data_IF_429974466938
#
_entry.id   IF_429974466938
#
_cell.length_a   1.000
_cell.length_b   1.000
_cell.length_c   1.000
_cell.angle_alpha   90.00
_cell.angle_beta   90.00
_cell.angle_gamma   90.00
#
_symmetry.space_group_name_H-M   'P 1'
#
loop_
_entity.id
_entity.type
_entity.pdbx_description
1 polymer ?
#
# COMPACT_ATOMS: atom_id res chain seq x y z
N UNK A 1 -5.21 5.13 -7.61
CA UNK A 1 -4.16 5.03 -6.34
C UNK A 1 -2.53 4.32 -6.51
N UNK A 2 -1.71 4.54 -5.41
CA UNK A 2 -0.28 4.24 -5.74
C UNK A 2 0.29 3.99 -4.38
N UNK A 3 1.69 3.77 -4.55
CA UNK A 3 2.60 3.75 -3.10
C UNK A 3 2.58 4.78 -2.50
N UNK A 4 2.69 4.58 -1.25
CA UNK A 4 3.28 6.36 -0.78
C UNK A 4 4.15 6.64 -0.92
N UNK A 5 5.07 8.35 -0.40
CA UNK A 5 6.10 8.50 -0.59
C UNK A 5 7.77 7.89 -0.83
N UNK A 6 7.37 7.30 0.22
CA UNK A 6 8.38 6.42 0.15
C UNK A 6 8.61 5.13 0.12
N UNK A 7 7.52 4.75 -0.84
CA UNK A 7 7.62 3.26 -1.45
C UNK A 7 6.96 2.14 -0.62
N UNK A 8 6.23 2.50 0.33
CA UNK A 8 6.15 1.35 1.28
C UNK A 8 7.41 1.18 2.08
N UNK A 9 8.20 -0.13 1.74
CA UNK A 9 9.39 -0.07 2.30
C UNK A 9 10.63 0.24 1.84
N UNK A 10 10.64 1.24 1.14
CA UNK A 10 11.58 2.32 0.69
C UNK A 10 11.64 1.44 -1.02
N UNK A 11 11.26 0.56 -1.16
CA UNK A 11 11.51 -0.36 -3.11
C UNK A 11 12.11 0.97 -4.11
N UNK A 12 12.73 1.11 -4.22
CA UNK A 12 13.14 2.10 -5.29
C UNK A 12 11.99 2.16 -6.52
N UNK A 13 11.68 1.00 -7.00
CA UNK A 13 10.42 1.05 -7.99
C UNK A 13 9.46 1.33 -7.63
N UNK A 14 9.00 0.97 -6.35
CA UNK A 14 7.89 1.59 -5.53
C UNK A 14 7.46 2.92 -5.39
N UNK A 15 8.88 3.70 -4.99
CA UNK A 15 8.66 5.13 -5.03
C UNK A 15 8.96 5.86 -6.81
N UNK A 16 9.46 4.79 -7.49
CA UNK A 16 9.59 5.59 -9.39
C UNK A 16 7.82 5.52 -9.82
N UNK A 17 7.37 4.96 -9.25
CA UNK A 17 5.83 4.62 -9.33
C UNK A 17 4.50 5.36 -8.87
N UNK A 18 5.03 5.52 -7.68
CA UNK A 18 4.67 6.94 -7.04
C UNK A 18 5.12 8.03 -7.41
N UNK A 19 6.15 8.41 -8.21
CA UNK A 19 6.31 9.75 -8.58
C UNK A 19 5.88 10.02 -9.94
N UNK A 20 5.65 8.84 -10.99
CA UNK A 20 5.03 8.94 -11.94
C UNK A 20 3.30 9.12 -11.63
N UNK A 21 3.00 8.41 -10.93
CA UNK A 21 1.37 8.05 -11.12
C UNK A 21 1.43 9.36 -10.27
N UNK A 22 1.93 10.48 -9.53
CA UNK A 22 1.26 11.57 -8.91
C UNK A 22 1.61 13.27 -10.64
N UNK A 23 2.64 12.50 -10.82
CA UNK A 23 2.54 13.88 -12.17
C UNK A 23 1.48 13.32 -13.14
N UNK A 24 1.28 11.91 -13.64
CA UNK A 24 0.38 11.49 -13.95
C UNK A 24 -1.33 12.18 -13.69
N UNK A 25 -1.78 12.41 -12.39
CA UNK A 25 -2.32 12.58 -11.77
C UNK A 25 -2.75 14.09 -12.20
N UNK A 26 -1.40 14.69 -11.58
CA UNK A 26 -1.28 16.13 -12.38
C UNK A 26 -1.55 16.44 -13.94
N UNK A 27 -0.90 15.97 -14.56
CA UNK A 27 -0.98 16.38 -16.09
C UNK A 27 -2.52 15.79 -16.80
N UNK A 28 -2.92 14.65 -16.52
CA UNK A 28 -4.27 14.08 -16.76
C UNK A 28 -5.10 15.18 -17.33
N UNK A 29 -5.54 16.39 -16.75
CA UNK A 29 -6.10 17.47 -16.67
C UNK A 29 -5.72 18.37 -17.77
N UNK A 30 -4.32 18.70 -18.25
CA UNK A 30 -3.76 19.42 -18.74
C UNK A 30 -3.16 19.39 -20.24
N UNK A 31 -4.01 19.87 -20.99
CA UNK A 31 -3.94 19.25 -22.46
C UNK A 31 -2.45 20.10 -23.19
N UNK A 32 -2.07 21.21 -22.49
CA UNK A 32 -0.88 21.64 -22.86
C UNK A 32 0.17 20.17 -22.76
N UNK A 33 0.23 19.54 -21.88
CA UNK A 33 1.35 18.11 -21.62
C UNK A 33 0.79 16.95 -22.64
N UNK A 34 0.01 17.03 -23.05
CA UNK A 34 -0.41 15.89 -23.61
C UNK A 34 -1.36 16.45 -25.12
N UNK A 35 -0.94 17.21 -25.99
CA UNK A 35 -2.39 17.47 -26.90
C UNK A 35 -2.78 16.49 -27.98
N UNK A 36 -1.73 15.78 -28.09
CA UNK A 36 -2.24 14.73 -28.88
C UNK A 36 -3.25 13.57 -28.10
N UNK A 37 -3.56 13.56 -26.92
CA UNK A 37 -4.16 12.64 -26.34
C UNK A 37 -5.31 12.78 -26.14
N UNK A 38 -6.61 13.68 -27.11
CA UNK A 38 -7.56 13.97 -27.08
C UNK A 38 -8.42 14.81 -25.74
N UNK A 39 -9.34 14.53 -25.31
CA UNK A 39 -9.89 15.12 -24.41
C UNK A 39 -9.17 15.31 -23.01
N UNK A 40 -8.53 16.33 -21.96
CA UNK A 40 -8.80 16.32 -20.70
C UNK A 40 -9.29 15.22 -19.89
N UNK A 41 -8.80 14.53 -19.13
CA UNK A 41 -9.27 14.24 -18.02
C UNK A 41 -8.66 14.14 -16.55
N UNK A 42 -10.01 15.04 -15.85
CA UNK A 42 -10.11 15.17 -14.45
C UNK A 42 -9.78 13.93 -13.67
N UNK A 43 -8.85 13.70 -12.48
CA UNK A 43 -8.79 12.55 -11.68
C UNK A 43 -9.90 13.05 -10.62
N UNK A 44 -10.59 12.83 -9.88
CA UNK A 44 -11.13 13.37 -8.92
C UNK A 44 -10.78 13.01 -7.92
N UNK A 45 -9.93 12.17 -7.33
CA UNK A 45 -9.21 11.32 -6.16
C UNK A 45 -7.80 10.73 -6.01
N UNK A 46 -7.19 11.05 -5.23
CA UNK A 46 -5.61 10.27 -5.36
C UNK A 46 -5.31 9.57 -3.77
N UNK A 47 -5.28 8.95 -3.83
CA UNK A 47 -4.68 7.76 -2.52
C UNK A 47 -3.64 7.24 -2.39
N UNK A 48 -2.92 7.12 -1.68
CA UNK A 48 -1.64 6.64 -1.19
C UNK A 48 -1.54 5.13 -0.07
N UNK A 49 -1.51 4.14 -0.69
CA UNK A 49 -1.21 3.01 0.11
C UNK A 49 -0.27 2.99 1.08
N UNK A 50 -0.89 3.11 2.27
CA UNK A 50 -0.30 3.59 3.66
C UNK A 50 -0.31 2.08 4.46
N UNK A 51 0.98 2.07 5.62
CA UNK A 51 0.74 0.81 6.76
C UNK A 51 0.36 1.41 8.11
N UNK A 52 -0.24 0.57 8.74
CA UNK A 52 -0.67 1.21 9.71
C UNK A 52 0.38 1.17 11.16
N UNK A 53 1.13 2.38 11.49
CA UNK A 53 2.33 2.28 12.30
C UNK A 53 2.13 1.82 13.74
N UNK A 54 1.14 2.11 14.38
CA UNK A 54 0.64 1.41 15.60
C UNK A 54 1.04 -0.19 15.28
N UNK A 55 0.32 -0.77 14.22
CA UNK A 55 0.30 -1.97 14.15
C UNK A 55 1.94 -2.25 13.75
N UNK A 56 2.72 -1.93 13.00
CA UNK A 56 3.88 -2.32 12.61
C UNK A 56 4.88 -2.05 13.54
N UNK A 57 5.13 -1.00 14.17
CA UNK A 57 5.47 -1.52 15.25
C UNK A 57 5.49 -2.12 16.56
N UNK A 58 4.22 -2.82 16.52
CA UNK A 58 3.80 -3.52 17.68
C UNK A 58 4.87 -5.07 16.99
N UNK A 59 4.25 -5.00 15.79
CA UNK A 59 4.74 -6.17 14.58
C UNK A 59 6.45 -5.67 14.92
N UNK A 60 7.03 -5.09 14.84
CA UNK A 60 8.81 -5.19 15.14
C UNK A 60 8.84 -5.50 16.59
N UNK A 61 8.41 -5.28 17.43
CA UNK A 61 8.83 -5.85 18.69
C UNK A 61 8.38 -6.82 19.05
N UNK A 62 7.84 -8.06 18.14
CA UNK A 62 7.06 -9.34 18.43
C UNK A 62 8.13 -10.09 17.84
N UNK A 63 8.53 -9.58 16.58
CA UNK A 63 9.61 -10.33 15.48
C UNK A 63 10.84 -10.79 16.25
N UNK A 64 11.44 -10.69 16.98
CA UNK A 64 12.71 -11.23 17.47
C UNK A 64 12.33 -12.41 18.12
N UNK A 65 10.81 -12.61 19.25
CA UNK A 65 10.38 -13.75 19.46
C UNK A 65 9.96 -14.49 19.11
N UNK A 66 9.75 -14.60 17.00
CA UNK A 66 9.82 -15.61 16.08
C UNK A 66 10.76 -15.96 15.56
N UNK A 67 12.03 -15.62 15.78
CA UNK A 67 13.13 -15.41 15.52
C UNK A 67 13.47 -14.80 14.13
N UNK A 68 12.84 -14.27 14.17
CA UNK A 68 12.83 -12.75 12.89
C UNK A 68 13.44 -11.66 12.90
N UNK A 69 14.15 -10.99 12.23
CA UNK A 69 15.01 -9.74 12.17
C UNK A 69 14.23 -8.76 11.54
N UNK A 70 13.89 -7.65 12.62
CA UNK A 70 13.38 -6.46 11.72
C UNK A 70 13.51 -5.62 10.36
N UNK A 71 15.12 -5.78 10.96
CA UNK A 71 16.38 -4.70 10.09
C UNK A 71 16.54 -5.48 8.63
N UNK A 72 16.37 -7.24 8.79
CA UNK A 72 16.51 -8.28 7.62
C UNK A 72 15.31 -8.87 7.25
N UNK A 73 14.23 -8.25 7.29
CA UNK A 73 13.23 -8.42 6.57
C UNK A 73 12.97 -8.56 5.06
N UNK A 74 11.98 -10.11 4.75
CA UNK A 74 11.56 -10.61 3.60
C UNK A 74 12.73 -11.65 2.73
N UNK A 75 12.43 -12.08 1.82
CA UNK A 75 13.43 -13.13 1.22
C UNK A 75 14.57 -12.67 0.98
N UNK A 76 15.36 -11.80 0.38
CA UNK A 76 16.17 -11.34 0.40
C UNK A 76 16.68 -10.49 1.14
N UNK A 77 16.10 -10.29 2.91
CA UNK A 77 16.45 -9.61 3.83
C UNK A 77 17.37 -8.31 3.68
N UNK A 78 16.66 -7.87 2.66
CA UNK A 78 16.50 -6.63 2.29
C UNK A 78 15.93 -5.57 2.84
N UNK A 79 14.78 -5.68 3.15
CA UNK A 79 13.56 -4.80 3.98
C UNK A 79 13.96 -4.39 5.70
N UNK A 80 14.07 -3.11 5.95
CA UNK A 80 14.49 -2.98 7.16
C UNK A 80 12.90 -1.98 7.70
N UNK A 81 12.44 -2.87 8.30
CA UNK A 81 10.33 -2.60 8.70
C UNK A 81 10.95 -1.17 10.26
N UNK A 82 12.32 -1.48 10.72
CA UNK A 82 12.25 -0.51 11.68
C UNK A 82 12.43 0.65 11.14
N UNK A 83 13.21 1.45 10.18
CA UNK A 83 13.29 2.37 8.96
C UNK A 83 11.81 2.83 8.67
N UNK A 84 11.36 1.72 8.17
CA UNK A 84 9.11 2.28 7.63
C UNK A 84 8.79 2.83 8.66
N UNK A 85 9.13 2.04 10.05
CA UNK A 85 8.53 2.53 10.89
C UNK A 85 8.26 4.04 11.75
N UNK A 86 9.51 4.71 11.49
CA UNK A 86 9.57 6.07 11.24
C UNK A 86 8.61 6.65 10.48
N UNK A 87 8.28 6.84 9.45
CA UNK A 87 7.49 7.34 8.25
C UNK A 87 5.99 7.12 9.05
N UNK A 88 5.51 8.90 9.09
CA UNK A 88 4.30 8.89 9.24
C UNK A 88 2.81 9.04 8.65
N UNK A 89 2.37 8.27 7.84
CA UNK A 89 1.05 9.04 7.13
C UNK A 89 -0.17 8.59 7.67
N UNK A 90 -1.00 10.14 7.57
CA UNK A 90 -2.33 9.74 8.15
C UNK A 90 -2.88 9.01 7.52
N UNK A 91 -4.27 8.19 8.15
CA UNK A 91 -5.23 7.15 7.66
C UNK A 91 -6.15 7.87 7.63
N UNK A 92 -7.01 7.85 6.13
CA UNK A 92 -7.95 8.81 5.48
C UNK A 92 -9.23 7.67 5.08
N UNK A 93 -8.50 6.36 4.60
CA UNK A 93 -9.77 5.68 4.23
C UNK A 93 -9.01 4.16 4.93
N UNK A 94 -10.26 3.35 5.16
CA UNK A 94 -9.83 1.87 5.43
C UNK A 94 -11.23 1.15 4.82
N UNK A 95 -10.65 -0.12 4.08
CA UNK A 95 -11.30 -0.40 3.08
C UNK A 95 -11.39 -2.27 3.79
N UNK A 96 -11.98 -2.97 3.85
CA UNK A 96 -12.34 -4.29 4.48
C UNK A 96 -12.74 -5.37 3.28
N UNK A 97 -11.51 -6.16 2.63
CA UNK A 97 -12.02 -6.91 1.43
C UNK A 97 -12.88 -7.94 2.34
N UNK A 98 -13.85 -8.26 1.52
CA UNK A 98 -14.58 -9.31 1.85
C UNK A 98 -14.07 -11.09 1.35
N UNK A 99 -14.40 -12.09 1.94
CA UNK A 99 -13.46 -13.42 1.56
C UNK A 99 -13.74 -13.49 -0.13
N UNK A 100 -14.50 -13.10 -0.77
CA UNK A 100 -14.29 -13.11 -2.18
C UNK A 100 -12.87 -12.40 -2.65
N UNK A 101 -13.28 -11.52 -2.08
CA UNK A 101 -11.77 -10.38 -2.69
C UNK A 101 -10.98 -10.87 -2.52
N UNK A 102 -10.48 -11.30 -1.14
CA UNK A 102 -8.95 -12.19 -0.25
C UNK A 102 -8.59 -13.42 -0.94
N UNK A 103 -10.07 -14.27 -2.12
CA UNK A 103 -9.43 -15.39 -2.05
C UNK A 103 -9.34 -15.11 -4.13
N UNK A 104 -9.52 -14.18 -4.51
CA UNK A 104 -9.52 -13.50 -5.76
C UNK A 104 -8.06 -12.97 -5.97
N UNK A 105 -7.69 -12.22 -4.64
CA UNK A 105 -6.30 -11.56 -4.48
C UNK A 105 -5.03 -12.62 -4.31
N UNK A 106 -5.61 -13.42 -3.66
CA UNK A 106 -4.32 -14.64 -3.41
C UNK A 106 -4.54 -15.47 -4.86
N UNK A 107 -5.26 -16.02 -5.37
CA UNK A 107 -5.31 -16.49 -6.99
C UNK A 107 -4.56 -15.38 -7.80
N UNK A 108 -4.57 -14.05 -7.95
CA UNK A 108 -3.49 -13.42 -8.92
C UNK A 108 -2.53 -13.23 -8.13
N UNK A 109 -1.93 -13.68 -7.03
CA UNK A 109 -0.54 -13.67 -6.20
C UNK A 109 0.47 -14.90 -6.59
N UNK A 110 -0.53 -15.80 -6.84
CA UNK A 110 -0.39 -17.34 -7.80
C UNK A 110 0.51 -17.01 -9.23
N UNK A 111 -0.22 -16.00 -9.83
CA UNK A 111 0.46 -15.37 -10.88
C UNK A 111 1.95 -15.05 -11.21
N UNK A 112 2.64 -14.24 -9.84
CA UNK A 112 3.58 -13.89 -9.69
C UNK A 112 4.58 -14.93 -9.32
N UNK A 113 4.91 -15.34 -10.41
CA UNK A 113 5.92 -16.96 -10.22
C UNK A 113 7.38 -16.17 -9.35
N UNK A 114 7.78 -14.93 -9.92
CA UNK A 114 8.85 -14.87 -9.56
C UNK A 114 9.04 -13.59 -8.15
N UNK A 115 7.96 -13.70 -7.32
CA UNK A 115 7.69 -12.85 -6.54
C UNK A 115 7.34 -14.30 -5.35
N UNK A 116 7.05 -15.66 -5.52
CA UNK A 116 6.92 -16.24 -4.46
C UNK A 116 8.11 -17.24 -4.51
N UNK A 117 8.25 -17.14 -3.06
CA UNK A 117 9.21 -18.05 -2.21
C UNK A 117 9.06 -19.12 -2.98
N UNK A 118 10.36 -20.40 -2.67
CA UNK A 118 10.14 -21.50 -3.08
C UNK A 118 9.99 -22.60 -1.89
N UNK A 119 9.17 -21.95 -1.19
CA UNK A 119 8.42 -22.77 0.05
C UNK A 119 7.26 -22.52 0.55
N UNK A 120 6.34 -23.31 1.55
CA UNK A 120 5.32 -23.67 1.85
C UNK A 120 5.06 -22.04 2.69
N UNK A 121 3.65 -21.74 2.37
CA UNK A 121 3.63 -20.16 3.22
C UNK A 121 3.99 -20.54 4.68
N UNK A 122 4.90 -20.02 5.04
CA UNK A 122 5.67 -19.75 6.68
C UNK A 122 4.73 -19.34 7.69
N UNK A 123 4.46 -20.26 8.25
CA UNK A 123 3.42 -19.56 9.98
C UNK A 123 4.07 -18.60 10.39
N UNK A 124 4.14 -17.35 9.84
CA UNK A 124 5.29 -16.57 10.30
C UNK A 124 4.01 -15.69 11.02
N UNK A 125 4.60 -14.48 11.86
CA UNK A 125 3.73 -13.33 12.82
C UNK A 125 2.52 -12.69 11.55
N UNK A 126 3.43 -12.12 10.92
CA UNK A 126 2.56 -11.78 9.45
C UNK A 126 1.00 -12.48 9.27
N UNK A 127 1.06 -14.04 9.36
CA UNK A 127 0.07 -14.60 8.94
C UNK A 127 -0.92 -14.91 10.16
N UNK A 128 -0.79 -14.75 11.03
CA UNK A 128 -1.76 -14.77 12.39
C UNK A 128 -1.59 -13.54 12.95
N UNK A 129 -0.78 -12.61 12.48
CA UNK A 129 -1.95 -11.10 13.15
C UNK A 129 -2.97 -10.51 11.82
N UNK A 130 -2.95 -11.43 10.29
CA UNK A 130 -3.86 -11.51 9.67
C UNK A 130 -4.86 -12.09 9.86
N UNK A 131 -4.69 -13.18 10.11
CA UNK A 131 -5.86 -13.97 10.49
C UNK A 131 -6.26 -13.78 12.16
N UNK A 132 -5.93 -13.19 12.63
CA UNK A 132 -6.67 -12.42 13.95
C UNK A 132 -7.19 -11.17 14.10
N UNK A 133 -6.67 -10.40 13.12
CA UNK A 133 -6.95 -8.66 13.58
C UNK A 133 -7.79 -8.38 11.70
N UNK A 134 -7.90 -9.35 10.94
CA UNK A 134 -8.48 -9.40 9.53
C UNK A 134 -7.59 -8.75 8.74
N UNK A 135 -7.83 -9.21 7.28
CA UNK A 135 -7.30 -8.12 6.48
C UNK A 135 -7.91 -6.32 6.19
N UNK A 136 -7.22 -5.58 6.14
CA UNK A 136 -7.55 -4.18 5.81
C UNK A 136 -6.74 -3.58 5.13
N UNK A 137 -6.64 -2.95 4.23
CA UNK A 137 -6.36 -1.87 3.59
C UNK A 137 -6.27 -0.59 4.38
N UNK A 138 -5.28 0.09 3.84
CA UNK A 138 -5.15 1.44 4.98
C UNK A 138 -4.90 2.40 3.55
N UNK A 139 -5.25 3.73 3.69
CA UNK A 139 -5.11 4.84 2.66
C UNK A 139 -4.72 5.75 3.22
N UNK A 140 -4.28 6.98 3.06
CA UNK A 140 -3.85 8.58 2.22
C UNK A 140 -4.44 9.07 1.77
N UNK A 141 -5.88 9.93 1.87
CA UNK A 141 -5.94 10.56 0.56
C UNK A 141 -5.16 11.68 0.54
N UNK A 142 -4.51 11.82 -1.04
CA UNK A 142 -3.59 13.02 -1.43
C UNK A 142 -4.45 14.05 -1.94
N UNK A 143 -5.02 13.40 -3.02
CA UNK A 143 -6.45 14.62 -3.35
C UNK A 143 -7.99 14.13 -3.81
N UNK A 144 -8.57 14.88 -3.68
CA UNK A 144 -8.74 16.05 -2.65
C UNK A 144 -8.05 16.06 -1.08
N UNK A 145 -7.59 17.38 -0.75
CA UNK A 145 -7.30 17.40 0.63
C UNK A 145 -8.38 16.67 1.76
N UNK A 146 -8.19 15.70 2.47
CA UNK A 146 -9.32 14.91 3.24
C UNK A 146 -9.35 16.10 4.59
N UNK A 147 -10.45 17.05 4.96
CA UNK A 147 -11.19 17.44 5.87
C UNK A 147 -12.09 17.00 6.49
N UNK A 148 -12.43 15.79 6.23
CA UNK A 148 -13.62 15.45 6.64
C UNK A 148 -13.15 13.81 7.30
N UNK A 149 -14.03 13.26 8.17
CA UNK A 149 -13.31 11.71 8.80
C UNK A 149 -13.04 10.87 8.18
N UNK A 150 -12.95 9.09 8.92
CA UNK A 150 -12.43 8.43 7.98
C UNK A 150 -13.51 7.99 6.85
N UNK A 151 -12.88 7.36 6.02
CA UNK A 151 -13.95 7.31 4.64
C UNK A 151 -13.56 5.84 4.65
N UNK A 152 -14.62 4.66 4.25
CA UNK A 152 -14.71 3.34 4.29
C UNK A 152 -15.10 3.24 2.68
N UNK A 153 -15.34 3.80 2.17
CA UNK A 153 -14.98 3.73 0.65
C UNK A 153 -14.40 4.61 -0.38
N UNK A 154 -13.75 4.27 -1.02
CA UNK A 154 -12.89 5.14 -2.14
C UNK A 154 -13.18 5.99 -3.31
N UNK A 155 -14.44 4.63 -3.65
CA UNK A 155 -15.32 5.99 -4.78
C UNK A 155 -16.05 6.29 -4.25
N UNK A 156 -16.72 7.25 -2.41
CA UNK A 156 -17.75 7.99 -2.34
C UNK A 156 -17.31 9.02 -2.62
N UNK A 157 -18.43 10.03 -3.28
CA UNK A 157 -18.45 11.26 -4.01
C UNK A 157 -17.74 11.09 -5.16
N UNK A 158 -17.66 9.88 -6.05
CA UNK A 158 -16.96 9.88 -7.30
C UNK A 158 -18.31 10.13 -8.12
N UNK A 159 -18.28 10.75 -9.16
CA UNK A 159 -18.87 11.06 -10.34
C UNK A 159 -18.51 10.13 -11.35
#
# INVERSE_FOLDING_TARGET
FTHDPIGGYRHPDHVAVHNATVKAFEFAADLAKYPEAGSAFQPQKLYFHVFPRKLLKVMIKLMPFFGQDPRHFGQNKDVDLASVAEANFPIHAVIRPTKADVRIRNEAMLCYASQRGSGPPRRNLLFLMRRLLGQRDSFMRAYPQNKEGREYDLFENVS
#
